data_IF_574820906548
#
_entry.id   IF_574820906548
#
_cell.length_a   1.000
_cell.length_b   1.000
_cell.length_c   1.000
_cell.angle_alpha   90.00
_cell.angle_beta   90.00
_cell.angle_gamma   90.00
#
_symmetry.space_group_name_H-M   'P 1'
#
loop_
_entity.id
_entity.type
_entity.pdbx_description
1 polymer ?
#
# COMPACT_ATOMS: atom_id res chain seq x y z
N UNK A 1 -10.54 12.18 6.89
CA UNK A 1 -10.92 10.98 5.85
C UNK A 1 -11.89 9.80 6.20
N UNK A 2 -12.28 10.02 7.60
CA UNK A 2 -12.66 8.79 8.44
C UNK A 2 -14.59 8.76 7.55
N UNK A 3 -14.73 7.93 7.03
CA UNK A 3 -15.47 6.89 6.33
C UNK A 3 -15.36 7.13 4.89
N UNK A 4 -14.23 7.68 4.51
CA UNK A 4 -13.49 7.64 3.09
C UNK A 4 -12.26 7.69 2.82
N UNK A 5 -11.89 6.95 3.10
CA UNK A 5 -10.49 6.24 2.91
C UNK A 5 -9.50 6.14 1.60
N UNK A 6 -10.31 5.15 0.50
CA UNK A 6 -9.92 5.06 -0.62
C UNK A 6 -10.61 5.76 -1.45
N UNK A 7 -12.07 7.13 -1.51
CA UNK A 7 -11.99 8.31 -1.92
C UNK A 7 -11.34 9.78 -2.43
N UNK A 8 -11.60 10.11 -1.74
CA UNK A 8 -10.89 11.86 -2.06
C UNK A 8 -9.70 11.72 -1.66
N UNK A 9 -8.75 10.79 -0.84
CA UNK A 9 -7.40 11.05 -0.75
C UNK A 9 -7.00 10.53 -2.08
N UNK A 10 -7.77 9.43 -2.73
CA UNK A 10 -6.96 9.15 -4.26
C UNK A 10 -7.35 10.25 -5.11
N UNK A 11 -8.91 10.76 -5.41
CA UNK A 11 -8.64 11.58 -6.02
C UNK A 11 -7.61 12.93 -6.10
N UNK A 12 -7.52 13.16 -4.91
CA UNK A 12 -6.09 14.46 -4.52
C UNK A 12 -5.17 14.28 -5.00
N UNK A 13 -4.57 12.96 -4.96
CA UNK A 13 -3.11 12.22 -5.63
C UNK A 13 -3.26 12.57 -6.97
N UNK A 14 -4.34 12.00 -7.49
CA UNK A 14 -4.87 11.95 -8.95
C UNK A 14 -4.70 13.15 -9.69
N UNK A 15 -5.69 13.87 -8.83
CA UNK A 15 -5.76 15.43 -9.43
C UNK A 15 -4.02 15.92 -9.40
N UNK A 16 -3.30 15.79 -8.27
CA UNK A 16 -2.04 16.10 -7.89
C UNK A 16 -1.01 15.82 -8.97
N UNK A 17 -1.05 15.01 -9.23
CA UNK A 17 -0.06 14.18 -10.09
C UNK A 17 -0.11 14.49 -11.32
N UNK A 18 -1.67 14.81 -11.47
CA UNK A 18 -2.41 15.64 -13.37
C UNK A 18 -1.54 16.42 -13.14
N UNK A 19 -1.68 17.60 -12.08
CA UNK A 19 -1.39 19.05 -12.15
C UNK A 19 0.50 18.91 -12.38
N UNK A 20 0.74 18.09 -11.86
CA UNK A 20 2.43 18.26 -11.89
C UNK A 20 2.87 17.81 -13.22
N UNK A 21 2.24 16.80 -13.52
CA UNK A 21 2.75 16.09 -15.06
C UNK A 21 2.37 17.18 -16.26
N UNK A 22 1.18 18.04 -15.99
CA UNK A 22 0.94 19.14 -16.98
C UNK A 22 1.56 20.63 -16.45
N UNK A 23 2.21 20.53 -15.76
CA UNK A 23 2.92 22.17 -15.71
C UNK A 23 4.41 21.67 -15.58
N UNK A 24 5.00 20.80 -15.28
CA UNK A 24 6.63 20.48 -15.06
C UNK A 24 6.97 19.71 -16.71
N UNK A 25 7.53 20.63 -17.24
CA UNK A 25 8.40 19.73 -18.57
C UNK A 25 9.29 18.98 -18.17
N UNK A 26 9.85 18.71 -16.95
CA UNK A 26 11.29 18.21 -16.56
C UNK A 26 10.15 16.40 -16.12
N UNK A 27 8.91 16.63 -15.72
CA UNK A 27 8.98 15.43 -15.53
C UNK A 27 8.41 14.15 -16.29
N UNK A 28 9.21 12.93 -16.47
CA UNK A 28 8.89 12.16 -17.14
C UNK A 28 7.39 11.46 -17.21
N UNK A 29 6.62 11.88 -17.94
CA UNK A 29 5.42 11.38 -17.40
C UNK A 29 4.94 9.59 -17.83
N UNK A 30 5.83 9.10 -18.76
CA UNK A 30 5.84 7.87 -18.76
C UNK A 30 6.51 6.77 -17.74
N UNK A 31 7.09 7.75 -16.80
CA UNK A 31 8.08 7.27 -15.44
C UNK A 31 7.76 7.51 -14.59
N UNK A 32 6.47 7.11 -13.81
CA UNK A 32 6.53 7.29 -12.21
C UNK A 32 5.77 6.43 -11.58
N UNK A 33 6.42 6.47 -10.63
CA UNK A 33 6.35 5.41 -9.45
C UNK A 33 5.27 5.76 -8.35
N UNK A 34 4.49 5.15 -7.48
CA UNK A 34 4.12 5.69 -5.70
C UNK A 34 4.38 5.11 -5.34
N UNK A 35 4.81 5.49 -3.72
CA UNK A 35 5.59 4.44 -2.68
C UNK A 35 4.95 5.36 -1.30
N UNK A 36 4.18 4.41 -0.51
CA UNK A 36 3.90 5.03 0.75
C UNK A 36 3.74 3.76 1.67
N UNK A 37 4.12 4.27 3.13
CA UNK A 37 3.87 3.38 4.40
C UNK A 37 3.09 3.40 5.17
N UNK A 38 2.36 2.72 5.95
CA UNK A 38 1.17 2.70 6.86
C UNK A 38 -0.27 2.84 6.12
N UNK A 39 -1.04 4.10 6.54
CA UNK A 39 -1.73 4.62 5.34
C UNK A 39 -1.88 4.99 3.99
N UNK A 40 -0.77 5.33 3.70
CA UNK A 40 0.29 5.93 2.46
C UNK A 40 0.54 4.04 1.83
N UNK A 41 0.68 3.01 2.91
CA UNK A 41 1.26 1.89 1.93
C UNK A 41 -0.43 1.07 1.56
N UNK A 42 -1.34 1.35 3.17
CA UNK A 42 -2.73 1.51 2.55
C UNK A 42 -3.30 1.85 0.71
N UNK A 43 -2.75 3.17 0.84
CA UNK A 43 -3.29 4.50 -0.67
C UNK A 43 -2.62 3.32 -1.57
N UNK A 44 -0.93 3.01 -1.37
CA UNK A 44 -0.50 2.22 -2.96
C UNK A 44 -1.08 1.46 -2.92
N UNK A 45 -1.49 0.08 -2.12
CA UNK A 45 -2.59 -1.51 -2.04
C UNK A 45 -3.68 -0.94 -3.04
N UNK A 46 -4.66 0.51 -2.53
CA UNK A 46 -5.68 1.05 -3.15
C UNK A 46 -5.13 1.37 -4.55
N UNK A 47 -4.29 2.07 -4.51
CA UNK A 47 -4.09 2.13 -5.82
C UNK A 47 -3.54 1.31 -7.26
N UNK A 48 -3.49 0.31 -6.68
CA UNK A 48 -3.17 -1.13 -7.50
C UNK A 48 -4.31 -1.36 -8.14
N UNK A 49 -5.36 -1.65 -7.08
CA UNK A 49 -7.05 -2.01 -7.50
C UNK A 49 -7.81 -0.63 -8.72
N UNK A 50 -7.12 0.59 -8.12
CA UNK A 50 -8.03 1.73 -9.29
C UNK A 50 -7.77 1.95 -10.16
N UNK A 51 -6.34 2.04 -10.64
CA UNK A 51 -5.34 2.44 -12.04
C UNK A 51 -4.50 2.00 -12.20
N UNK A 52 -3.58 1.27 -13.30
CA UNK A 52 -2.89 1.33 -14.18
C UNK A 52 -1.14 2.32 -14.44
N UNK A 53 -2.01 3.46 -14.04
CA UNK A 53 -0.55 4.81 -14.53
C UNK A 53 0.51 5.00 -13.64
N UNK A 54 0.78 3.73 -12.83
CA UNK A 54 2.41 3.80 -12.32
C UNK A 54 2.90 2.83 -12.98
N UNK A 55 4.03 3.44 -12.85
CA UNK A 55 5.18 1.86 -13.92
C UNK A 55 5.97 0.90 -12.23
N UNK A 56 5.40 1.32 -11.16
CA UNK A 56 5.92 0.50 -10.00
C UNK A 56 5.18 1.51 -8.98
N UNK A 57 4.97 0.22 -8.24
CA UNK A 57 4.29 0.31 -6.61
C UNK A 57 5.61 0.03 -5.73
N UNK A 58 5.90 0.72 -4.61
CA UNK A 58 6.39 0.15 -2.93
C UNK A 58 5.25 0.55 -1.96
N UNK A 59 4.48 -0.66 -1.06
CA UNK A 59 3.52 -0.52 0.19
C UNK A 59 4.29 -1.06 1.07
N UNK A 60 4.78 -0.45 2.07
CA UNK A 60 5.36 -0.46 3.35
C UNK A 60 4.44 -0.42 4.05
N UNK A 61 3.99 -1.85 4.80
CA UNK A 61 3.25 -1.96 6.31
C UNK A 61 1.71 -1.13 5.30
N UNK A 62 1.16 -1.51 4.56
CA UNK A 62 0.04 -1.21 3.89
C UNK A 62 -1.04 -2.00 4.51
N UNK A 63 -2.20 -1.57 4.94
CA UNK A 63 -3.40 -2.34 4.73
C UNK A 63 -4.10 -3.21 3.49
N UNK A 64 -4.29 -4.48 3.14
CA UNK A 64 -5.10 -4.90 2.22
C UNK A 64 -6.31 -5.07 2.56
N UNK A 65 -6.70 -6.05 3.91
CA UNK A 65 -8.07 -6.61 3.78
C UNK A 65 -8.79 -5.82 5.10
N UNK A 66 -9.50 -4.88 5.14
CA UNK A 66 -9.68 -4.37 6.60
C UNK A 66 -10.46 -4.78 7.80
N UNK A 67 -10.94 -5.98 7.13
CA UNK A 67 -11.64 -6.99 8.40
C UNK A 67 -10.49 -7.74 9.18
N UNK A 68 -9.50 -8.59 8.25
CA UNK A 68 -8.61 -9.22 8.70
C UNK A 68 -7.31 -8.51 9.60
N UNK A 69 -7.22 -7.15 9.14
CA UNK A 69 -6.59 -6.21 9.65
C UNK A 69 -7.25 -5.67 11.20
N UNK A 70 -8.62 -5.55 10.97
CA UNK A 70 -9.29 -5.48 12.45
C UNK A 70 -9.16 -6.48 13.79
N UNK A 71 -9.06 -7.73 13.04
CA UNK A 71 -8.82 -9.12 13.78
C UNK A 71 -7.53 -9.03 14.41
N UNK A 72 -7.06 -8.58 13.98
CA UNK A 72 -5.40 -8.59 14.78
C UNK A 72 -4.00 -7.44 14.63
N UNK A 73 -4.82 -6.44 14.89
CA UNK A 73 -4.47 -5.30 15.16
C UNK A 73 -4.32 -4.22 16.32
N UNK A 74 -3.40 -3.90 17.01
CA UNK A 74 -3.69 -3.33 18.77
C UNK A 74 -4.64 -2.43 18.88
N UNK A 75 -5.16 -1.51 17.77
CA UNK A 75 -5.75 -0.54 18.35
C UNK A 75 -7.14 -0.49 17.37
N UNK A 76 -7.83 -1.22 18.10
CA UNK A 76 -9.18 -1.64 17.81
C UNK A 76 -10.03 0.15 17.83
N UNK A 77 -9.89 0.54 18.42
CA UNK A 77 -10.40 1.96 18.55
C UNK A 77 -10.86 2.99 17.11
N UNK A 78 -9.60 2.63 16.75
CA UNK A 78 -9.42 3.67 15.04
C UNK A 78 -9.75 3.16 14.22
N UNK A 79 -9.99 1.68 13.44
CA UNK A 79 -10.74 0.92 12.33
C UNK A 79 -12.50 1.54 12.80
N UNK A 80 -12.81 1.36 14.14
CA UNK A 80 -13.96 1.14 14.43
C UNK A 80 -14.36 2.89 14.42
N UNK A 81 -13.69 4.07 14.80
CA UNK A 81 -13.96 5.38 14.66
C UNK A 81 -13.74 5.57 13.16
N UNK A 82 -12.67 5.04 11.84
CA UNK A 82 -13.06 5.60 10.79
C UNK A 82 -13.87 4.85 9.83
N UNK A 83 -14.53 3.59 10.20
CA UNK A 83 -15.29 2.46 9.67
C UNK A 83 -16.67 2.61 10.25
N UNK A 84 -16.87 3.33 10.94
CA UNK A 84 -17.93 3.81 11.89
C UNK A 84 -18.60 2.38 12.21
N UNK A 85 -17.87 1.99 13.06
CA UNK A 85 -18.50 0.68 13.40
C UNK A 85 -17.52 -0.82 13.37
N UNK A 86 -17.38 -1.68 13.90
CA UNK A 86 -16.64 -3.10 13.45
C UNK A 86 -16.95 -3.77 12.13
N UNK A 87 -16.60 -4.59 11.81
CA UNK A 87 -16.43 -5.37 10.71
C UNK A 87 -18.05 -6.21 10.74
N UNK A 88 -18.79 -6.41 11.74
CA UNK A 88 -19.65 -7.32 12.21
C UNK A 88 -21.10 -6.10 12.04
N UNK A 89 -21.17 -4.56 12.44
CA UNK A 89 -21.99 -3.81 12.79
C UNK A 89 -21.90 -2.54 11.20
N UNK A 90 -21.35 -3.10 10.34
CA UNK A 90 -20.57 -2.01 9.15
C UNK A 90 -20.19 -2.73 8.82
N UNK A 91 -20.60 -4.22 7.67
CA UNK A 91 -19.57 -4.54 6.75
C UNK A 91 -19.41 -3.99 5.46
N UNK A 92 -20.27 -3.37 5.05
CA UNK A 92 -20.32 -2.87 3.95
C UNK A 92 -18.80 -1.67 4.10
N UNK A 93 -18.67 -0.82 4.75
CA UNK A 93 -17.68 0.07 4.68
C UNK A 93 -16.36 -0.36 4.81
N UNK A 94 -16.07 -1.49 5.50
CA UNK A 94 -14.76 -2.56 5.40
C UNK A 94 -14.85 -3.15 4.26
N UNK A 95 -15.82 -3.78 3.41
CA UNK A 95 -15.84 -4.56 1.84
C UNK A 95 -15.06 -3.40 0.85
N UNK A 96 -15.98 -1.74 1.05
CA UNK A 96 -15.94 -1.00 0.33
C UNK A 96 -14.26 -0.22 0.05
N UNK A 97 -13.45 -0.07 1.56
CA UNK A 97 -12.34 0.28 1.02
C UNK A 97 -11.32 -0.65 1.24
N UNK A 98 -10.96 -2.15 1.32
CA UNK A 98 -10.56 -2.90 1.31
C UNK A 98 -10.39 -3.11 -0.37
N UNK A 99 -8.67 -3.23 -0.08
CA UNK A 99 -8.23 -3.56 -1.69
C UNK A 99 -7.94 -4.68 -1.53
N UNK A 100 -8.46 -5.36 -1.01
CA UNK A 100 -8.37 -7.31 -1.60
C UNK A 100 -9.48 -7.55 -1.98
N UNK A 101 -10.58 -6.83 -2.38
CA UNK A 101 -12.23 -6.96 -3.55
C UNK A 101 -11.44 -6.87 -4.57
N UNK A 102 -10.53 -5.72 -4.98
CA UNK A 102 -10.34 -5.19 -6.48
C UNK A 102 -9.25 -6.27 -6.77
N UNK A 103 -8.79 -7.33 -6.59
CA UNK A 103 -7.45 -8.26 -6.77
C UNK A 103 -7.50 -8.07 -8.40
N UNK A 104 -8.67 -8.17 -8.76
CA UNK A 104 -8.89 -8.68 -10.34
C UNK A 104 -8.09 -7.57 -11.27
N UNK A 105 -7.98 -6.12 -10.96
CA UNK A 105 -7.62 -4.91 -11.15
C UNK A 105 -6.27 -4.85 -11.54
N UNK A 106 -5.74 -5.74 -10.70
CA UNK A 106 -4.36 -5.48 -10.29
C UNK A 106 -3.83 -5.76 -11.47
N UNK A 107 -2.20 -4.93 -11.67
CA UNK A 107 -1.43 -4.89 -12.82
C UNK A 107 0.04 -4.31 -12.48
N UNK A 108 0.18 -3.28 -12.32
CA UNK A 108 1.70 -2.70 -11.81
C UNK A 108 2.59 -3.68 -11.01
N UNK A 109 3.94 -3.73 -10.99
CA UNK A 109 4.90 -4.44 -9.94
C UNK A 109 4.86 -3.45 -9.05
N UNK A 110 4.98 -4.18 -7.75
CA UNK A 110 4.78 -4.04 -6.44
C UNK A 110 5.71 -4.51 -5.44
N UNK A 111 6.58 -4.01 -4.96
CA UNK A 111 7.20 -3.89 -3.75
C UNK A 111 6.22 -3.86 -2.64
N UNK A 112 6.50 -5.24 -1.54
CA UNK A 112 5.83 -4.91 -0.37
C UNK A 112 6.78 -5.37 0.26
N UNK A 113 6.70 -4.16 1.53
CA UNK A 113 7.93 -4.16 2.70
C UNK A 113 6.83 -4.62 3.99
N UNK A 114 7.58 -5.14 4.87
CA UNK A 114 6.81 -5.28 6.31
C UNK A 114 7.75 -6.04 7.87
N UNK A 115 7.41 -4.90 8.40
CA UNK A 115 8.24 -5.81 9.75
C UNK A 115 7.09 -6.97 10.75
N UNK A 116 7.60 -7.88 10.88
CA UNK A 116 7.18 -9.07 11.83
C UNK A 116 6.11 -8.58 12.98
N UNK A 117 7.08 -7.92 13.91
CA UNK A 117 6.56 -6.95 15.02
C UNK A 117 5.93 -5.67 14.91
N UNK A 118 5.03 -5.79 13.87
CA UNK A 118 3.95 -4.89 13.10
C UNK A 118 2.70 -5.21 14.00
N UNK A 119 2.39 -4.80 15.19
CA UNK A 119 1.05 -4.96 15.63
C UNK A 119 -0.25 -4.24 15.51
N UNK A 120 0.04 -2.81 14.70
CA UNK A 120 -0.41 -1.55 14.36
C UNK A 120 -0.88 -2.43 13.12
N UNK A 121 -0.63 -2.78 12.20
CA UNK A 121 -0.39 -3.09 10.80
C UNK A 121 -0.21 -4.77 11.18
N UNK A 122 -1.42 -5.84 11.28
CA UNK A 122 -0.52 -7.22 11.36
C UNK A 122 -0.03 -7.75 10.26
N UNK A 123 1.30 -8.23 10.09
CA UNK A 123 2.06 -8.76 9.30
C UNK A 123 1.25 -9.65 7.95
N UNK A 124 0.73 -10.25 8.43
CA UNK A 124 -0.25 -11.30 7.50
C UNK A 124 -1.00 -10.39 6.11
N UNK A 125 -0.97 -8.88 6.70
CA UNK A 125 -1.51 -8.02 5.52
C UNK A 125 -0.14 -7.94 4.19
N UNK A 126 0.52 -7.81 4.45
CA UNK A 126 1.66 -7.59 3.51
C UNK A 126 1.37 -9.14 3.14
N UNK A 127 1.48 -10.31 3.54
CA UNK A 127 1.44 -11.68 3.30
C UNK A 127 0.26 -12.26 1.56
N UNK A 128 -0.58 -11.87 3.04
CA UNK A 128 -2.38 -11.77 1.52
C UNK A 128 -1.59 -10.79 0.54
N UNK A 129 -1.60 -9.51 0.22
CA UNK A 129 -0.85 -8.37 -0.33
C UNK A 129 -0.30 -9.24 -1.52
N UNK A 130 0.66 -9.73 -0.99
CA UNK A 130 1.81 -10.97 -2.02
C UNK A 130 1.04 -12.06 -2.69
N UNK A 131 0.66 -12.31 -1.65
CA UNK A 131 -0.44 -13.47 -2.15
C UNK A 131 -0.83 -13.21 -3.52
N UNK A 132 -1.57 -12.19 -3.41
CA UNK A 132 -2.68 -11.87 -4.59
C UNK A 132 -1.50 -11.59 -5.81
N UNK A 133 -0.95 -10.81 -5.55
CA UNK A 133 0.21 -10.36 -6.68
C UNK A 133 0.68 -11.52 -7.23
N UNK A 134 1.42 -12.63 -6.53
CA UNK A 134 1.89 -13.51 -7.07
C UNK A 134 0.61 -14.46 -7.90
N UNK A 135 -0.35 -14.50 -7.30
CA UNK A 135 -1.78 -15.19 -8.06
C UNK A 135 -1.96 -14.98 -9.52
N UNK A 136 -1.83 -13.37 -9.48
CA UNK A 136 -2.06 -12.49 -10.44
C UNK A 136 -0.68 -12.67 -11.98
N UNK A 137 0.40 -13.15 -11.50
CA UNK A 137 1.43 -13.18 -11.94
C UNK A 137 2.21 -11.70 -12.08
N UNK A 138 2.18 -10.98 -11.27
CA UNK A 138 2.15 -9.54 -11.04
C UNK A 138 4.05 -9.81 -11.07
N UNK A 139 4.81 -9.08 -10.88
CA UNK A 139 6.30 -8.48 -11.25
C UNK A 139 6.59 -8.08 -9.73
N UNK A 140 6.48 -8.93 -8.63
CA UNK A 140 6.61 -8.22 -7.31
C UNK A 140 7.38 -9.46 -6.63
N UNK A 141 7.81 -8.30 -5.33
CA UNK A 141 9.34 -8.70 -4.06
C UNK A 141 8.54 -8.54 -2.78
N UNK A 142 8.76 -9.19 -2.04
CA UNK A 142 8.61 -8.96 -0.75
C UNK A 142 9.66 -9.01 0.05
N UNK A 143 10.12 -8.05 0.70
CA UNK A 143 10.74 -7.24 2.05
C UNK A 143 10.57 -7.93 3.34
N UNK A 144 10.85 -8.54 4.00
CA UNK A 144 10.24 -9.04 5.54
C UNK A 144 11.40 -8.89 6.09
N UNK A 145 10.96 -8.08 7.62
CA UNK A 145 12.07 -8.07 8.56
C UNK A 145 11.20 -8.73 9.70
N UNK A 146 11.80 -9.41 10.26
CA UNK A 146 11.81 -10.89 11.13
C UNK A 146 11.80 -9.98 12.54
N UNK A 147 12.86 -8.94 12.90
CA UNK A 147 12.83 -8.10 13.70
C UNK A 147 12.77 -7.06 13.74
N UNK A 148 11.98 -6.31 12.90
CA UNK A 148 11.24 -4.90 12.86
C UNK A 148 9.73 -4.81 13.19
N UNK A 149 9.04 -3.74 13.66
CA UNK A 149 7.93 -3.35 13.67
C UNK A 149 6.96 -2.61 12.79
N UNK A 150 6.33 -1.72 13.20
CA UNK A 150 5.73 -1.09 12.34
C UNK A 150 7.20 0.04 11.62
N UNK A 151 7.72 0.57 11.98
CA UNK A 151 8.51 0.99 11.46
C UNK A 151 10.24 0.47 11.23
N UNK A 152 11.21 0.22 10.21
CA UNK A 152 12.18 -0.08 10.69
C UNK A 152 13.36 0.78 10.45
N UNK A 153 13.96 0.55 11.91
CA UNK A 153 14.60 1.53 12.83
C UNK A 153 16.23 1.08 12.91
N UNK A 154 16.26 -0.45 12.85
CA UNK A 154 17.57 -0.77 13.14
C UNK A 154 18.34 -0.48 12.14
N UNK A 155 19.88 0.08 12.04
CA UNK A 155 20.74 0.55 11.20
C UNK A 155 20.74 -0.04 9.92
N UNK A 156 21.40 -1.81 10.16
CA UNK A 156 21.24 -2.81 8.99
C UNK A 156 20.15 -2.94 8.23
N UNK A 157 18.61 -2.94 8.59
CA UNK A 157 17.60 -2.81 8.29
C UNK A 157 17.20 -1.96 7.60
N UNK A 158 17.50 -0.84 7.61
CA UNK A 158 17.39 0.54 7.30
C UNK A 158 17.98 0.79 6.22
N UNK A 159 19.57 0.22 6.02
CA UNK A 159 20.12 0.48 4.79
C UNK A 159 19.70 -0.82 3.85
N UNK A 160 19.63 -2.21 4.02
CA UNK A 160 19.03 -3.14 3.40
C UNK A 160 17.75 -2.06 2.70
N UNK A 161 16.80 -2.00 3.25
CA UNK A 161 15.60 -1.05 3.06
C UNK A 161 15.53 -0.17 1.70
N UNK A 162 15.99 1.04 1.79
CA UNK A 162 16.45 1.89 1.01
C UNK A 162 16.90 1.30 -0.41
N UNK A 163 18.55 0.02 0.34
CA UNK A 163 19.23 -0.33 -1.09
C UNK A 163 17.88 -0.94 -2.04
N UNK A 164 16.64 -1.83 -0.98
CA UNK A 164 16.04 -2.11 -2.05
C UNK A 164 14.92 -1.77 -2.94
N UNK A 165 14.54 0.11 -2.05
CA UNK A 165 13.81 0.36 -2.57
C UNK A 165 14.15 1.78 -3.67
N UNK A 166 15.55 1.88 -3.66
CA UNK A 166 16.28 2.29 -5.09
C UNK A 166 16.32 1.28 -6.19
N UNK A 167 16.71 0.38 -5.82
CA UNK A 167 16.48 -0.87 -6.61
C UNK A 167 15.36 -1.19 -7.60
N UNK A 168 14.49 -1.12 -6.70
CA UNK A 168 13.39 -1.59 -7.33
C UNK A 168 12.56 0.08 -8.02
N UNK A 169 12.99 1.26 -7.72
CA UNK A 169 12.40 2.13 -8.65
C UNK A 169 13.72 2.21 -9.88
N UNK A 170 15.05 2.12 -9.72
CA UNK A 170 15.93 1.98 -10.98
C UNK A 170 15.57 1.22 -11.96
N UNK A 171 14.99 0.18 -11.56
CA UNK A 171 14.31 -1.51 -12.22
C UNK A 171 13.00 -0.92 -13.32
N UNK A 172 12.07 0.07 -12.62
CA UNK A 172 11.47 0.58 -13.35
C UNK A 172 10.90 1.97 -14.02
N UNK A 173 11.96 3.07 -13.56
CA UNK A 173 11.82 4.36 -13.72
C UNK A 173 13.10 4.55 -14.68
N UNK A 174 14.21 3.60 -14.36
CA UNK A 174 15.65 4.62 -15.07
C UNK A 174 15.18 3.97 -16.78
N UNK A 175 15.50 5.15 -17.39
CA UNK A 175 15.85 4.71 -18.92
C UNK A 175 16.45 3.99 -18.91
#
# INVERSE_FOLDING_TARGET
ISGDWGGRPFKDIMLGLDHLLSNYSFIDKEKVGAAGGSYGGYMVNWIEGQTDRFNCLISHAGVFDLRSMYGGTEELWFPEWEFRGTPWTNPDMYKKWSPSFYVENFRTPCLVIHGQYDFRLPVTQAFQFFTALQRKNIPSKLLYFPDEGHFILKPQNAQLWWKTVHEWFAKYLKP
#
